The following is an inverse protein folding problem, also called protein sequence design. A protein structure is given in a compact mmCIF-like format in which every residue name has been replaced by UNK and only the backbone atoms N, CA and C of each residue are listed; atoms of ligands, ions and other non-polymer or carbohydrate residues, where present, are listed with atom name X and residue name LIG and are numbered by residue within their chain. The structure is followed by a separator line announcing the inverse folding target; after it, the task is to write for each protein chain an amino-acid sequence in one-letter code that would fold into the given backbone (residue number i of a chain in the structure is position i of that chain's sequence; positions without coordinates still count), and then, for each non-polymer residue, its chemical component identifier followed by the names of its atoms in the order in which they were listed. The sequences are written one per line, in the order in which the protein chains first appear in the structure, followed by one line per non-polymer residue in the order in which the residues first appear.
data_IF_573429778101
#
_entry.id   IF_573429778101
#
_cell.length_a   1.000
_cell.length_b   1.000
_cell.length_c   1.000
_cell.angle_alpha   90.00
_cell.angle_beta   90.00
_cell.angle_gamma   90.00
#
_symmetry.space_group_name_H-M   'P 1'
#
loop_
_entity.id
_entity.type
_entity.pdbx_description
1 polymer ?
#
# COMPACT_ATOMS: atom_id res chain seq x y z
N UNK A 1 -21.63 64.14 -10.59
CA UNK A 1 -21.43 62.77 -11.60
C UNK A 1 -20.30 61.55 -10.46
N UNK A 2 -20.41 60.71 -10.39
CA UNK A 2 -20.17 60.11 -9.51
C UNK A 2 -19.05 59.03 -10.54
N UNK A 3 -17.79 58.79 -9.77
CA UNK A 3 -16.68 57.64 -10.76
C UNK A 3 -15.55 57.49 -9.67
N UNK A 4 -15.90 56.50 -8.67
CA UNK A 4 -15.13 55.26 -8.25
C UNK A 4 -14.03 54.58 -9.00
N UNK A 5 -12.79 54.51 -9.00
CA UNK A 5 -12.37 53.54 -9.94
C UNK A 5 -12.26 52.23 -8.01
N UNK A 6 -12.58 51.49 -8.68
CA UNK A 6 -12.99 49.89 -8.57
C UNK A 6 -11.28 49.21 -8.65
N UNK A 7 -10.39 49.21 -7.48
CA UNK A 7 -9.46 48.31 -7.89
C UNK A 7 -9.67 46.72 -7.33
N UNK A 8 -9.33 46.13 -8.17
CA UNK A 8 -10.02 44.34 -8.10
C UNK A 8 -8.90 44.04 -7.46
N UNK A 9 -8.95 43.40 -6.46
CA UNK A 9 -8.26 42.47 -5.60
C UNK A 9 -8.26 40.82 -6.29
N UNK A 10 -7.21 40.54 -6.54
CA UNK A 10 -7.13 38.90 -6.55
C UNK A 10 -7.26 38.18 -6.23
N UNK A 11 -7.98 37.50 -5.69
CA UNK A 11 -7.70 36.16 -4.72
C UNK A 11 -6.86 35.25 -5.17
N UNK A 12 -5.81 34.89 -4.50
CA UNK A 12 -5.08 34.11 -4.96
C UNK A 12 -5.40 32.91 -3.97
N UNK A 13 -6.03 31.25 -4.45
CA UNK A 13 -6.44 30.32 -3.54
C UNK A 13 -4.98 29.30 -3.62
N UNK A 14 -3.83 29.27 -2.71
CA UNK A 14 -3.41 28.46 -2.83
C UNK A 14 -4.26 27.33 -2.50
N UNK A 15 -4.19 26.00 -2.93
CA UNK A 15 -4.60 25.11 -2.58
C UNK A 15 -3.74 24.31 -2.23
N UNK A 16 -4.49 24.10 -0.25
CA UNK A 16 -3.57 22.59 0.41
C UNK A 16 -3.92 21.38 -0.08
N UNK A 17 -3.15 20.79 -1.01
CA UNK A 17 -3.02 19.05 -0.74
C UNK A 17 -3.10 19.05 -0.01
N UNK A 18 -4.32 18.15 1.27
CA UNK A 18 -4.15 17.28 2.24
C UNK A 18 -3.68 16.27 1.75
N UNK A 19 -2.40 15.09 1.74
CA UNK A 19 -2.30 13.63 1.55
C UNK A 19 -2.64 13.29 3.00
N UNK A 20 -3.86 12.50 2.77
CA UNK A 20 -4.33 11.65 3.47
C UNK A 20 -3.70 10.26 3.54
N UNK A 21 -2.66 10.18 5.10
CA UNK A 21 -1.97 9.10 5.16
C UNK A 21 -2.98 7.84 5.27
N UNK A 22 -3.79 6.76 4.71
CA UNK A 22 -4.26 5.62 4.76
C UNK A 22 -3.92 5.06 5.76
N UNK A 23 -4.22 4.32 6.89
CA UNK A 23 -3.94 3.42 7.66
C UNK A 23 -3.17 2.05 6.68
N UNK A 24 -2.33 1.12 6.99
CA UNK A 24 -1.63 0.30 6.52
C UNK A 24 -3.13 -0.96 6.69
N UNK A 25 -3.15 -1.56 5.32
CA UNK A 25 -4.49 -2.42 5.63
C UNK A 25 -4.05 -3.62 6.79
N UNK A 26 -5.03 -4.58 7.18
CA UNK A 26 -4.86 -5.62 8.24
C UNK A 26 -4.59 -6.73 7.26
N UNK A 27 -3.63 -7.43 7.05
CA UNK A 27 -3.22 -8.89 6.87
C UNK A 27 -4.73 -9.50 7.04
N UNK A 28 -4.96 -10.55 5.82
CA UNK A 28 -6.16 -11.65 5.47
C UNK A 28 -5.31 -12.75 5.81
N UNK A 29 -5.71 -14.00 6.15
CA UNK A 29 -5.08 -15.47 5.43
C UNK A 29 -5.22 -15.41 4.46
N UNK A 30 -4.49 -16.11 3.60
CA UNK A 30 -4.47 -16.38 1.81
C UNK A 30 -4.45 -17.71 2.10
N UNK A 31 -5.65 -18.25 1.51
CA UNK A 31 -6.02 -20.01 1.75
C UNK A 31 -5.18 -20.32 -0.59
N UNK A 32 -4.04 -21.68 -0.03
CA UNK A 32 -3.78 -21.74 -1.56
C UNK A 32 -4.90 -21.54 -2.53
N UNK A 33 -4.60 -21.22 -3.38
CA UNK A 33 -5.60 -21.17 -4.76
C UNK A 33 -7.13 -20.56 -4.25
N UNK A 34 -7.18 -19.53 -3.66
CA UNK A 34 -7.98 -18.29 -3.68
C UNK A 34 -6.89 -17.56 -4.80
N UNK A 35 -7.76 -16.89 -5.29
CA UNK A 35 -7.98 -15.72 -6.65
C UNK A 35 -7.42 -14.54 -5.85
N UNK A 36 -5.99 -14.01 -5.78
CA UNK A 36 -6.07 -12.69 -5.56
C UNK A 36 -5.97 -11.65 -6.52
N UNK A 37 -6.87 -10.84 -6.78
CA UNK A 37 -6.44 -9.23 -8.02
C UNK A 37 -5.09 -8.59 -7.22
N UNK A 38 -4.07 -9.17 -8.03
CA UNK A 38 -2.59 -8.31 -7.50
C UNK A 38 -2.66 -7.62 -8.68
N UNK A 39 -2.44 -6.56 -8.75
CA UNK A 39 -1.81 -5.41 -9.91
C UNK A 39 -0.44 -5.41 -9.89
N UNK A 40 0.03 -5.14 -8.57
CA UNK A 40 1.17 -5.17 -8.01
C UNK A 40 1.84 -5.08 -6.35
N UNK A 41 2.89 -6.20 -6.17
CA UNK A 41 3.46 -6.33 -5.07
C UNK A 41 3.88 -5.21 -4.56
N UNK A 42 3.83 -4.32 -3.64
CA UNK A 42 4.40 -3.16 -2.48
C UNK A 42 6.06 -4.00 -2.14
N UNK A 43 5.45 -4.96 -0.95
CA UNK A 43 6.16 -5.61 -0.35
C UNK A 43 6.06 -7.31 0.70
N UNK A 44 6.80 -7.90 0.71
CA UNK A 44 6.80 -8.81 1.38
C UNK A 44 7.60 -9.18 2.66
N UNK A 45 7.14 -9.21 3.87
CA UNK A 45 7.66 -9.38 5.16
C UNK A 45 7.52 -10.81 5.88
N UNK A 46 9.07 -11.03 6.06
CA UNK A 46 8.82 -12.54 6.74
C UNK A 46 10.35 -12.66 7.41
N UNK A 47 10.19 -13.67 8.49
CA UNK A 47 11.13 -14.11 9.33
C UNK A 47 12.46 -14.79 8.19
N UNK A 48 13.67 -14.40 8.59
CA UNK A 48 15.08 -15.06 8.07
C UNK A 48 15.52 -15.63 8.55
N UNK A 49 15.10 -17.11 9.35
CA UNK A 49 15.90 -18.07 9.84
C UNK A 49 17.05 -18.34 8.85
N UNK A 50 18.11 -18.78 10.13
CA UNK A 50 19.47 -20.08 9.38
C UNK A 50 19.30 -21.55 8.77
N UNK A 51 18.05 -22.18 9.20
CA UNK A 51 17.50 -22.96 8.74
C UNK A 51 16.53 -23.26 7.86
N UNK A 52 16.74 -24.07 6.89
CA UNK A 52 15.32 -24.34 6.35
C UNK A 52 14.01 -24.90 7.21
N UNK A 53 13.38 -24.07 7.07
CA UNK A 53 11.91 -24.23 7.68
C UNK A 53 10.21 -23.32 7.34
N UNK A 54 9.27 -23.63 7.96
CA UNK A 54 8.29 -22.68 7.36
C UNK A 54 7.91 -21.34 7.76
N UNK A 55 7.84 -20.31 7.29
CA UNK A 55 8.15 -19.18 8.12
C UNK A 55 6.27 -18.41 7.09
N UNK A 56 5.92 -17.75 8.19
CA UNK A 56 4.72 -16.50 7.90
C UNK A 56 5.15 -15.58 7.36
N UNK A 57 4.95 -14.98 5.99
CA UNK A 57 4.81 -14.17 4.84
C UNK A 57 3.54 -13.14 5.13
N UNK A 58 3.82 -11.92 4.92
CA UNK A 58 2.78 -11.10 5.07
C UNK A 58 3.10 -10.36 3.45
N UNK A 59 2.14 -10.07 2.34
CA UNK A 59 2.49 -9.50 1.12
C UNK A 59 1.62 -8.41 1.33
N UNK A 60 2.14 -7.08 1.47
CA UNK A 60 1.17 -5.91 0.75
C UNK A 60 1.59 -5.88 -0.62
N UNK A 61 0.18 -5.35 -1.31
CA UNK A 61 -0.46 -5.51 -2.59
C UNK A 61 -1.33 -4.48 -3.09
N UNK A 62 -1.23 -3.73 -4.07
CA UNK A 62 -2.03 -2.66 -4.66
C UNK A 62 -2.49 -3.86 -5.82
N UNK A 63 -4.13 -3.55 -5.39
CA UNK A 63 -4.99 -4.22 -6.76
C UNK A 63 -5.39 -3.18 -7.54
N UNK A 64 -6.39 -4.08 -9.10
CA UNK A 64 -6.03 -3.52 -9.89
C UNK A 64 -7.29 -1.84 -9.95
N UNK A 65 -7.94 -1.64 -8.84
CA UNK A 65 -8.95 -0.84 -8.46
C UNK A 65 -8.00 0.29 -8.00
N UNK A 66 -6.80 0.10 -7.29
CA UNK A 66 -5.45 1.32 -7.18
C UNK A 66 -5.88 1.12 -4.93
N UNK A 67 -6.11 -0.65 -4.50
CA UNK A 67 -6.36 -0.46 -3.37
C UNK A 67 -5.27 -0.88 -2.42
N UNK A 68 -4.28 -0.52 -1.12
CA UNK A 68 -3.66 -1.46 -0.58
C UNK A 68 -4.20 -2.64 -0.06
N UNK A 69 -4.08 -3.83 -0.37
CA UNK A 69 -4.35 -5.34 0.78
C UNK A 69 -3.39 -5.96 1.43
N UNK A 70 -3.32 -6.22 2.02
CA UNK A 70 -2.42 -7.25 2.81
C UNK A 70 -2.93 -8.83 2.69
N UNK A 71 -2.02 -9.83 2.86
CA UNK A 71 -2.19 -11.00 3.01
C UNK A 71 -1.30 -12.01 3.88
N UNK A 72 -1.06 -12.74 4.62
CA UNK A 72 -0.52 -13.97 5.28
C UNK A 72 -0.79 -15.07 4.78
N UNK A 73 0.49 -15.81 4.27
CA UNK A 73 0.48 -17.48 4.03
C UNK A 73 1.64 -17.57 4.58
N UNK A 74 2.10 -19.36 4.60
CA UNK A 74 3.34 -19.94 4.69
C UNK A 74 4.19 -19.95 3.33
N UNK A 75 5.34 -20.02 3.78
CA UNK A 75 5.61 -20.64 2.61
C UNK A 75 7.52 -21.23 3.01
N UNK A 76 8.19 -21.71 2.72
CA UNK A 76 9.53 -22.57 2.90
C UNK A 76 10.76 -21.34 3.11
N UNK A 77 11.29 -21.05 4.17
CA UNK A 77 12.44 -20.08 4.39
C UNK A 77 12.94 -19.58 3.13
N UNK A 78 13.93 -18.80 2.77
CA UNK A 78 14.88 -18.85 1.69
C UNK A 78 15.91 -19.43 2.55
N UNK A 79 16.59 -20.21 3.18
CA UNK A 79 17.26 -21.07 3.97
C UNK A 79 17.10 -22.34 3.49
N UNK A 80 15.84 -22.45 2.80
CA UNK A 80 15.77 -23.86 1.77
C UNK A 80 16.12 -24.15 0.37
N UNK A 81 16.40 -22.20 0.14
CA UNK A 81 17.03 -22.69 -1.24
C UNK A 81 18.46 -22.53 -1.56
N UNK A 82 19.44 -22.60 -0.26
CA UNK A 82 21.05 -22.77 -0.23
C UNK A 82 20.88 -24.34 0.02
N UNK A 83 20.23 -25.14 0.36
CA UNK A 83 20.53 -26.75 -0.12
C UNK A 83 20.47 -27.32 -1.35
#
# INVERSE_FOLDING_TARGET
MRTQPTFLIGALLAGLATSALAAPPKPVPYTYGMDLDVAKVLSIEEPHPLTCQLVEATMTYLDTHGQTRAVTYTKQSDACLAE
#
